data_IF_542957511807
#
_entry.id   IF_542957511807
#
_cell.length_a   1.000
_cell.length_b   1.000
_cell.length_c   1.000
_cell.angle_alpha   90.00
_cell.angle_beta   90.00
_cell.angle_gamma   90.00
#
_symmetry.space_group_name_H-M   'P 1'
#
loop_
_entity.id
_entity.type
_entity.pdbx_description
1 polymer ?
#
# COMPACT_ATOMS: atom_id res chain seq x y z
N UNK A 1 -1.78 2.13 5.02
CA UNK A 1 -1.68 1.19 4.25
C UNK A 1 -2.78 1.19 2.92
N UNK A 2 -3.92 0.82 3.48
CA UNK A 2 -4.83 0.49 1.94
C UNK A 2 -4.79 1.72 0.86
N UNK A 3 -4.26 2.98 0.83
CA UNK A 3 -4.23 3.58 -0.43
C UNK A 3 -2.88 3.21 -1.03
N UNK A 4 -1.71 2.85 -0.30
CA UNK A 4 -0.44 1.91 -1.73
C UNK A 4 -1.13 0.61 -2.26
N UNK A 5 -1.82 0.08 -1.29
CA UNK A 5 -1.78 -1.30 -1.62
C UNK A 5 -3.04 -1.22 -2.76
N UNK A 6 -4.08 -0.44 -2.85
CA UNK A 6 -4.69 0.20 -3.74
C UNK A 6 -4.44 0.41 -4.65
N UNK A 7 -3.29 1.00 -4.86
CA UNK A 7 -2.14 1.57 -5.82
C UNK A 7 -1.25 0.50 -6.64
N UNK A 8 -0.74 -0.67 -5.95
CA UNK A 8 -0.12 -1.47 -6.18
C UNK A 8 -1.17 -2.57 -6.86
N UNK A 9 -2.28 -2.50 -6.85
CA UNK A 9 -3.39 -3.48 -7.17
C UNK A 9 -3.79 -3.29 -8.25
N UNK A 10 -3.99 -1.52 -8.47
CA UNK A 10 -4.26 -1.15 -9.76
C UNK A 10 -3.52 -1.75 -10.69
N UNK A 11 -1.76 -1.37 -10.42
CA UNK A 11 -0.64 -1.81 -11.38
C UNK A 11 -0.79 -2.98 -11.90
N UNK A 12 -0.91 -3.67 -11.03
CA UNK A 12 -1.08 -5.60 -10.68
C UNK A 12 -1.87 -6.16 -12.25
N UNK A 13 -3.51 -5.05 -11.57
CA UNK A 13 -4.42 -5.74 -12.81
C UNK A 13 -4.21 -5.23 -14.14
N UNK A 14 -3.99 -3.91 -14.14
CA UNK A 14 -3.49 -3.24 -15.53
C UNK A 14 -2.36 -3.95 -16.50
N UNK A 15 -1.16 -4.70 -15.60
CA UNK A 15 -0.38 -5.61 -16.39
C UNK A 15 -0.96 -6.85 -16.39
N UNK A 16 -2.01 -7.21 -16.18
CA UNK A 16 -2.59 -8.74 -16.73
C UNK A 16 -2.10 -9.44 -15.36
N UNK A 17 -1.84 -9.29 -14.34
CA UNK A 17 -1.92 -10.32 -13.20
C UNK A 17 -2.73 -10.43 -12.47
N UNK A 18 -2.74 -11.45 -11.28
CA UNK A 18 -3.41 -11.91 -10.52
C UNK A 18 -3.04 -11.20 -8.76
N UNK A 19 -3.72 -10.46 -8.42
CA UNK A 19 -3.28 -10.20 -7.36
C UNK A 19 -3.36 -11.03 -6.09
N UNK A 20 -3.89 -12.41 -6.06
CA UNK A 20 -4.12 -13.90 -4.89
C UNK A 20 -2.95 -14.18 -4.87
N UNK A 21 -2.12 -14.17 -6.04
CA UNK A 21 -0.56 -15.20 -6.15
C UNK A 21 0.63 -14.20 -5.91
N UNK A 22 0.50 -14.20 -4.43
CA UNK A 22 1.83 -13.73 -3.76
C UNK A 22 2.96 -14.81 -3.94
N UNK A 23 4.28 -14.02 -3.86
CA UNK A 23 5.54 -14.33 -4.19
C UNK A 23 6.30 -14.77 -2.90
N UNK A 24 5.43 -14.18 -1.66
CA UNK A 24 5.66 -14.81 -0.57
C UNK A 24 4.27 -14.97 0.07
N UNK A 25 3.30 -14.22 0.54
CA UNK A 25 2.22 -13.77 0.80
C UNK A 25 1.24 -15.21 -0.26
N UNK A 26 1.14 -16.32 0.86
CA UNK A 26 -0.05 -17.35 0.42
C UNK A 26 -1.15 -17.14 1.25
N UNK A 27 -1.86 -16.42 1.39
CA UNK A 27 -2.98 -16.18 2.41
C UNK A 27 -4.18 -16.63 1.75
N UNK A 28 -5.11 -17.81 1.79
CA UNK A 28 -6.07 -17.89 1.63
C UNK A 28 -7.53 -16.93 1.57
N UNK A 29 -7.28 -16.05 3.10
CA UNK A 29 -8.17 -15.06 3.16
C UNK A 29 -7.58 -13.57 2.65
N UNK A 30 -6.46 -13.59 2.30
CA UNK A 30 -5.76 -12.51 1.99
C UNK A 30 -6.10 -12.77 -0.23
N UNK A 31 -7.36 -11.57 -0.55
CA UNK A 31 -7.07 -11.78 -2.27
C UNK A 31 -6.25 -10.48 -2.51
N UNK A 32 -5.21 -10.22 -1.98
CA UNK A 32 -4.54 -8.93 -2.22
C UNK A 32 -3.04 -9.56 -1.96
N UNK A 33 -2.55 -10.74 -1.36
CA UNK A 33 -1.35 -11.64 -1.32
C UNK A 33 0.10 -10.78 -2.65
N UNK A 34 -0.03 -10.79 -3.83
CA UNK A 34 1.11 -10.12 -4.38
C UNK A 34 0.74 -8.24 -4.38
N UNK A 35 -0.31 -7.68 -4.11
CA UNK A 35 0.07 -6.48 -3.56
C UNK A 35 0.10 -5.99 -2.61
N UNK A 36 0.21 -7.51 -1.53
CA UNK A 36 0.72 -7.12 0.01
C UNK A 36 1.97 -7.11 -0.19
N UNK A 37 2.65 -8.20 -1.06
CA UNK A 37 4.27 -8.51 -1.05
C UNK A 37 4.88 -7.19 -2.01
N UNK A 38 4.17 -6.50 -2.90
CA UNK A 38 4.89 -5.59 -3.61
C UNK A 38 4.91 -4.12 -3.12
N UNK A 39 4.12 -3.91 -2.32
CA UNK A 39 3.99 -2.50 -1.36
C UNK A 39 4.74 -2.78 -0.18
N UNK A 40 5.31 -4.35 0.19
CA UNK A 40 6.54 -3.62 1.30
C UNK A 40 7.42 -2.87 1.23
N UNK A 41 8.07 -2.41 0.23
CA UNK A 41 9.58 -1.53 0.25
C UNK A 41 8.90 -0.12 0.23
N UNK A 42 7.48 0.28 -0.54
CA UNK A 42 6.92 1.68 -0.51
C UNK A 42 6.44 1.84 1.16
N UNK A 43 5.84 0.93 2.14
CA UNK A 43 5.73 1.18 3.07
C UNK A 43 6.89 1.89 4.60
N UNK A 44 8.07 1.35 4.43
CA UNK A 44 8.84 1.62 5.11
C UNK A 44 9.38 3.51 4.63
N UNK A 45 9.19 4.12 3.43
CA UNK A 45 8.76 5.17 2.97
C UNK A 45 7.86 5.94 3.50
N UNK A 46 6.74 5.68 4.02
CA UNK A 46 5.88 6.02 4.13
C UNK A 46 5.77 6.55 5.50
N UNK A 47 6.15 4.97 6.31
CA UNK A 47 6.26 4.92 7.74
C UNK A 47 7.21 6.43 8.51
N UNK A 48 8.16 6.72 7.44
CA UNK A 48 8.90 7.68 8.03
C UNK A 48 8.47 8.90 7.53
N UNK A 49 7.45 9.14 6.72
CA UNK A 49 7.01 10.47 6.39
C UNK A 49 5.97 10.47 7.04
N UNK A 50 5.11 9.67 7.62
CA UNK A 50 4.09 10.25 8.57
C UNK A 50 4.86 10.41 10.03
N UNK A 51 6.02 9.69 10.41
CA UNK A 51 6.69 9.76 11.57
C UNK A 51 6.83 11.88 11.42
N UNK A 52 7.28 11.76 10.39
CA UNK A 52 8.13 13.30 10.70
C UNK A 52 6.62 14.34 10.50
N UNK A 53 5.36 14.35 10.05
CA UNK A 53 4.09 15.04 10.12
C UNK A 53 3.77 14.94 11.20
N UNK A 54 4.05 15.88 12.13
CA UNK A 54 3.61 16.37 13.75
C UNK A 54 1.96 16.36 14.00
N UNK A 55 1.57 15.15 13.62
CA UNK A 55 -0.29 15.47 13.97
C UNK A 55 -0.31 14.28 14.87
N UNK A 56 -1.49 14.59 15.81
CA UNK A 56 -1.84 14.07 16.49
C UNK A 56 -3.01 12.36 16.36
N UNK A 57 -3.63 12.88 15.08
CA UNK A 57 -4.56 11.98 14.58
C UNK A 57 -4.42 12.01 13.11
N UNK A 58 -5.04 11.22 12.02
CA UNK A 58 -4.86 10.70 11.01
C UNK A 58 -6.45 11.78 10.18
N UNK A 59 -5.85 12.80 9.72
CA UNK A 59 -6.71 13.99 9.44
C UNK A 59 -6.96 13.98 7.32
N UNK A 60 -7.76 13.72 6.71
CA UNK A 60 -8.28 14.01 5.76
C UNK A 60 -6.47 14.99 4.97
N UNK A 61 -6.15 16.01 5.69
CA UNK A 61 -5.45 16.35 5.16
C UNK A 61 -3.49 15.89 4.96
N UNK A 62 -3.43 14.90 5.99
CA UNK A 62 -2.60 14.08 5.85
C UNK A 62 -2.89 12.80 4.98
N UNK A 63 -4.10 12.38 4.22
CA UNK A 63 -4.26 11.24 3.37
C UNK A 63 -4.06 12.26 2.26
N UNK A 64 -4.24 13.46 1.77
CA UNK A 64 -3.93 14.31 1.02
C UNK A 64 -1.96 14.16 0.68
N UNK A 65 -1.48 14.76 1.62
CA UNK A 65 -0.13 15.05 1.62
C UNK A 65 0.16 13.12 1.31
N UNK A 66 -0.04 12.19 1.55
CA UNK A 66 0.16 10.73 1.17
C UNK A 66 -0.15 10.36 -0.46
N UNK A 67 -1.03 11.35 -0.53
CA UNK A 67 -1.23 11.18 -2.30
C UNK A 67 -0.43 12.06 -3.39
N UNK A 68 -0.07 12.79 -2.81
CA UNK A 68 1.25 13.79 -3.39
C UNK A 68 2.43 13.63 -3.08
N UNK A 69 2.46 12.26 -2.55
CA UNK A 69 4.14 11.89 -2.21
C UNK A 69 4.59 11.36 -3.72
#
# INVERSE_FOLDING_TARGET
>A
MGLILSACNREIVAAGYLTQLGIHHHSNENQFNLGSDLMEPFCSFVDVWVREQNFNALSPDVKFGLIDL
#
